data_IF_161248108391
#
_entry.id   IF_161248108391
#
_cell.length_a   1.000
_cell.length_b   1.000
_cell.length_c   1.000
_cell.angle_alpha   90.00
_cell.angle_beta   90.00
_cell.angle_gamma   90.00
#
_symmetry.space_group_name_H-M   'P 1'
#
loop_
_entity.id
_entity.type
_entity.pdbx_description
1 polymer ?
#
# COMPACT_ATOMS: atom_id res chain seq x y z
N UNK A 1 -3.84 23.49 15.24
CA UNK A 1 -2.27 24.37 15.18
C UNK A 1 -1.80 24.80 14.07
N UNK A 2 -1.44 23.91 13.45
CA UNK A 2 -0.79 24.23 11.89
C UNK A 2 -2.30 24.96 10.93
N UNK A 3 -3.18 25.06 11.12
CA UNK A 3 -4.22 25.72 10.35
C UNK A 3 -4.10 27.56 10.56
N UNK A 4 -4.00 27.60 12.34
CA UNK A 4 -4.04 29.19 13.01
C UNK A 4 -2.82 29.28 12.38
N UNK A 5 -1.32 28.97 12.59
CA UNK A 5 -0.09 29.35 12.36
C UNK A 5 -0.11 29.81 10.98
N UNK A 6 -0.49 28.54 9.96
CA UNK A 6 -0.67 29.39 8.26
C UNK A 6 -1.31 30.45 8.46
N UNK A 7 -2.55 30.63 9.07
CA UNK A 7 -3.49 31.69 9.06
C UNK A 7 -2.54 32.80 9.55
N UNK A 8 -1.42 32.95 10.24
CA UNK A 8 -0.90 34.22 11.13
C UNK A 8 0.53 34.45 9.63
N UNK A 9 0.67 33.89 8.19
CA UNK A 9 1.69 34.20 7.51
C UNK A 9 2.86 33.30 7.95
N UNK A 10 2.86 32.11 9.02
CA UNK A 10 4.17 31.34 9.16
C UNK A 10 3.76 29.99 8.45
N UNK A 11 5.14 29.61 8.11
CA UNK A 11 5.30 28.71 6.64
C UNK A 11 4.87 27.39 7.53
N UNK A 12 3.68 26.49 8.09
CA UNK A 12 3.40 25.30 8.46
C UNK A 12 4.29 23.93 7.96
N UNK A 13 4.54 23.36 8.93
CA UNK A 13 5.49 22.31 8.90
C UNK A 13 4.53 21.09 7.74
N UNK A 14 3.74 20.89 8.49
CA UNK A 14 2.76 20.08 7.14
C UNK A 14 1.49 20.72 6.87
N UNK A 15 1.89 21.46 5.62
CA UNK A 15 0.88 21.58 4.69
C UNK A 15 -0.70 20.74 4.28
N UNK A 16 -1.78 21.03 5.33
CA UNK A 16 -2.78 20.45 4.91
C UNK A 16 -3.91 20.58 3.19
N UNK A 17 -3.59 21.07 2.43
CA UNK A 17 -3.59 21.50 1.58
C UNK A 17 -3.34 20.72 0.37
N UNK A 18 -2.16 20.15 0.89
CA UNK A 18 -1.69 18.52 -0.08
C UNK A 18 -2.36 17.67 -0.09
N UNK A 19 -3.32 17.36 1.39
CA UNK A 19 -4.68 16.29 0.94
C UNK A 19 -5.68 16.91 0.10
N UNK A 20 -5.69 18.53 -0.58
CA UNK A 20 -6.82 18.42 -1.49
C UNK A 20 -6.39 17.64 -2.50
N UNK A 21 -4.98 17.45 -3.19
CA UNK A 21 -4.35 16.84 -3.86
C UNK A 21 -4.79 15.67 -4.44
N UNK A 22 -5.81 15.34 -5.47
CA UNK A 22 -6.66 13.93 -4.78
C UNK A 22 -5.65 12.70 -4.80
N UNK A 23 -4.70 12.97 -6.32
CA UNK A 23 -3.52 11.58 -6.26
C UNK A 23 -2.85 11.63 -4.96
N UNK A 24 -2.55 12.75 -4.55
CA UNK A 24 -1.71 12.82 -3.21
C UNK A 24 -2.67 12.13 -1.45
N UNK A 25 -3.59 12.18 -2.12
CA UNK A 25 -4.96 11.81 -0.81
C UNK A 25 -5.35 10.55 -0.69
N UNK A 26 -5.59 9.69 -2.24
CA UNK A 26 -5.95 8.66 -2.33
C UNK A 26 -5.16 7.59 -2.29
N UNK A 27 -3.51 8.49 -3.36
CA UNK A 27 -2.33 7.34 -2.87
C UNK A 27 -1.69 7.04 -1.30
N UNK A 28 -1.71 8.30 -0.27
CA UNK A 28 -1.43 8.33 0.66
C UNK A 28 -2.09 7.22 1.58
N UNK A 29 -3.74 7.63 1.21
CA UNK A 29 -4.68 6.91 2.10
C UNK A 29 -4.64 5.01 1.74
N UNK A 30 -4.94 4.73 0.24
CA UNK A 30 -4.06 3.37 0.01
C UNK A 30 -2.94 3.18 0.73
N UNK A 31 -1.56 3.03 0.71
CA UNK A 31 -0.93 3.12 0.90
C UNK A 31 -0.75 2.86 2.42
N UNK A 32 -1.26 3.34 3.93
CA UNK A 32 -1.52 3.72 4.82
C UNK A 32 -2.53 2.28 4.87
N UNK A 33 -3.32 1.97 4.44
CA UNK A 33 -4.51 0.49 4.25
C UNK A 33 -3.76 -0.40 3.97
N UNK A 34 -2.65 -0.36 3.53
CA UNK A 34 -2.21 -1.09 2.44
C UNK A 34 -1.50 -1.82 3.44
N UNK A 35 -0.61 -1.22 4.06
CA UNK A 35 0.53 -1.68 5.41
C UNK A 35 -0.23 -1.87 6.82
N UNK A 36 -1.41 -1.23 7.02
CA UNK A 36 -2.24 -1.84 8.00
C UNK A 36 -2.27 -3.37 7.93
N UNK A 37 -2.58 -3.94 6.70
CA UNK A 37 -2.76 -5.39 6.39
C UNK A 37 -0.96 -6.29 5.94
N UNK A 38 0.01 -5.77 5.46
CA UNK A 38 0.70 -6.40 4.85
C UNK A 38 1.86 -6.82 5.83
N UNK A 39 2.18 -5.71 6.48
CA UNK A 39 3.31 -6.06 7.69
C UNK A 39 2.75 -7.22 8.89
N UNK A 40 1.60 -7.39 9.05
CA UNK A 40 1.00 -8.20 9.74
C UNK A 40 1.19 -9.78 9.46
N UNK A 41 1.40 -9.69 7.78
CA UNK A 41 1.41 -11.11 7.12
C UNK A 41 2.61 -11.88 7.66
N UNK A 42 3.99 -11.13 7.88
CA UNK A 42 5.08 -11.49 8.66
C UNK A 42 5.34 -12.08 10.16
N UNK A 43 4.13 -11.49 10.99
CA UNK A 43 4.43 -12.24 11.86
C UNK A 43 3.02 -12.71 12.20
N UNK A 44 1.92 -13.24 11.77
CA UNK A 44 0.88 -14.09 11.38
C UNK A 44 1.76 -15.72 11.29
N UNK A 45 2.71 -15.54 9.86
CA UNK A 45 3.20 -16.64 9.53
C UNK A 45 4.28 -17.50 10.52
N UNK A 46 5.05 -16.32 10.94
CA UNK A 46 6.09 -17.15 11.54
C UNK A 46 5.30 -17.50 13.42
N UNK A 47 4.69 -17.01 13.35
CA UNK A 47 3.61 -17.65 14.75
C UNK A 47 2.77 -18.75 14.58
N UNK A 48 2.24 -18.61 13.13
CA UNK A 48 1.82 -20.30 12.77
C UNK A 48 2.76 -20.95 12.37
N UNK A 49 4.06 -20.74 12.08
CA UNK A 49 5.00 -22.03 11.89
C UNK A 49 5.72 -21.85 13.26
N UNK A 50 6.00 -20.90 13.95
CA UNK A 50 6.60 -21.44 15.27
C UNK A 50 5.91 -21.72 16.04
N UNK A 51 4.99 -21.30 16.64
CA UNK A 51 3.97 -22.13 17.74
C UNK A 51 3.07 -22.61 17.28
N UNK A 52 2.62 -22.60 16.02
CA UNK A 52 1.62 -23.82 15.61
C UNK A 52 2.27 -25.06 15.06
N UNK A 53 3.43 -25.37 14.63
CA UNK A 53 4.65 -26.08 13.52
C UNK A 53 5.03 -26.49 14.17
N UNK A 54 6.11 -25.88 15.23
CA UNK A 54 6.90 -26.06 16.26
C UNK A 54 8.13 -25.76 14.85
N UNK A 55 8.38 -24.87 13.72
CA UNK A 55 9.45 -24.64 13.01
C UNK A 55 10.51 -24.17 13.76
N UNK A 56 11.83 -24.07 13.49
CA UNK A 56 12.65 -22.98 13.73
C UNK A 56 12.32 -21.74 13.52
N UNK A 57 13.05 -20.28 14.59
CA UNK A 57 12.80 -19.24 13.56
C UNK A 57 13.77 -18.89 12.70
N UNK A 58 14.73 -19.62 12.33
CA UNK A 58 15.71 -19.36 11.05
C UNK A 58 14.76 -20.14 10.13
N UNK A 59 14.30 -21.71 10.05
CA UNK A 59 13.30 -22.12 9.09
C UNK A 59 12.09 -21.07 8.91
N UNK A 60 11.71 -20.86 9.49
CA UNK A 60 10.51 -19.32 9.23
C UNK A 60 11.03 -17.91 8.27
N UNK A 61 12.32 -17.75 9.01
CA UNK A 61 12.49 -16.51 8.02
C UNK A 61 13.03 -17.21 7.07
N UNK A 62 13.36 -18.05 6.54
CA UNK A 62 14.13 -18.73 4.88
C UNK A 62 12.84 -18.88 4.48
N UNK A 63 11.55 -18.96 4.78
CA UNK A 63 10.61 -19.03 4.03
C UNK A 63 10.09 -17.85 3.09
N UNK A 64 10.26 -16.74 3.63
CA UNK A 64 10.29 -15.46 3.37
C UNK A 64 11.06 -15.20 2.35
N UNK A 65 11.95 -15.40 1.97
CA UNK A 65 13.69 -14.86 1.81
C UNK A 65 12.88 -15.01 0.27
N UNK A 66 12.17 -16.29 -0.98
CA UNK A 66 11.27 -16.06 -2.04
C UNK A 66 10.28 -14.46 -2.33
N UNK A 67 9.96 -14.52 -1.55
CA UNK A 67 9.01 -13.25 -1.14
C UNK A 67 10.07 -11.86 -1.32
N UNK A 68 10.69 -12.07 -0.34
CA UNK A 68 11.86 -10.77 -0.40
C UNK A 68 12.60 -10.00 -1.74
N UNK A 69 12.89 -11.48 -2.22
CA UNK A 69 13.51 -11.47 -3.72
C UNK A 69 12.76 -11.42 -5.03
N UNK A 70 11.53 -11.72 -4.61
CA UNK A 70 10.27 -11.51 -5.56
C UNK A 70 10.41 -10.01 -5.64
N UNK A 71 9.54 -9.33 -4.34
CA UNK A 71 9.64 -8.01 -4.09
C UNK A 71 10.71 -6.51 -4.49
N UNK A 72 11.78 -7.23 -4.44
CA UNK A 72 13.02 -6.32 -5.17
C UNK A 72 13.28 -6.40 -6.77
N UNK A 73 12.69 -7.39 -6.84
CA UNK A 73 12.23 -7.42 -8.31
C UNK A 73 11.29 -7.17 -8.89
N UNK A 74 10.17 -7.04 -8.73
CA UNK A 74 9.11 -6.35 -9.14
C UNK A 74 8.76 -5.20 -8.62
N UNK A 75 9.61 -4.48 -7.42
CA UNK A 75 10.24 -3.07 -7.77
C UNK A 75 10.81 -2.32 -8.70
N UNK A 76 11.82 -3.20 -8.75
CA UNK A 76 12.98 -2.70 -10.47
C UNK A 76 12.23 -2.62 -12.08
N UNK A 77 11.28 -3.86 -12.05
CA UNK A 77 10.58 -3.86 -12.89
C UNK A 77 9.44 -2.70 -12.82
N UNK A 78 8.81 -2.10 -12.07
CA UNK A 78 8.00 -1.23 -11.23
C UNK A 78 8.49 0.41 -12.06
N UNK A 79 9.44 0.35 -11.27
CA UNK A 79 10.60 1.55 -11.23
C UNK A 79 10.76 2.17 -12.68
N UNK A 80 10.68 1.27 -13.84
CA UNK A 80 11.07 1.09 -14.91
C UNK A 80 9.98 1.42 -15.95
N UNK A 81 8.53 0.93 -15.31
CA UNK A 81 7.08 0.78 -16.05
C UNK A 81 5.78 1.95 -15.31
N UNK A 82 6.63 2.23 -14.44
CA UNK A 82 5.19 3.12 -13.64
C UNK A 82 4.97 4.21 -14.13
N UNK A 83 5.89 4.99 -15.36
CA UNK A 83 5.06 6.29 -16.26
C UNK A 83 4.54 6.12 -17.29
N UNK A 84 4.58 4.47 -17.52
CA UNK A 84 3.70 3.92 -18.76
C UNK A 84 2.52 3.40 -18.62
N UNK A 85 2.44 2.53 -17.22
CA UNK A 85 1.38 1.78 -16.65
C UNK A 85 0.34 2.42 -15.61
N UNK A 86 1.03 3.76 -15.09
CA UNK A 86 0.37 4.47 -14.39
C UNK A 86 0.11 3.86 -12.65
N UNK A 87 -1.79 4.07 -12.58
CA UNK A 87 -2.22 3.25 -11.04
C UNK A 87 -2.50 1.70 -11.62
N UNK A 88 -2.85 1.32 -12.91
CA UNK A 88 -3.39 0.03 -12.86
C UNK A 88 -2.01 -0.56 -12.33
N UNK A 89 -0.90 -0.40 -12.27
CA UNK A 89 0.09 -1.19 -12.00
C UNK A 89 0.31 -1.69 -10.35
N UNK A 90 -0.51 -0.30 -9.29
CA UNK A 90 -0.64 -0.51 -8.07
C UNK A 90 -1.65 -1.43 -7.88
N UNK A 91 -2.58 -1.21 -8.90
CA UNK A 91 -4.01 -2.48 -8.45
C UNK A 91 -3.44 -3.87 -8.84
N UNK A 92 -2.83 -3.57 -9.88
CA UNK A 92 -2.14 -5.05 -10.58
C UNK A 92 -1.49 -5.72 -9.59
N UNK A 93 -0.74 -5.18 -8.54
CA UNK A 93 0.53 -5.50 -7.98
C UNK A 93 -0.57 -5.78 -6.60
N UNK A 94 -1.57 -5.40 -5.95
CA UNK A 94 -2.37 -5.72 -4.95
C UNK A 94 -3.14 -6.80 -5.28
N UNK A 95 -3.68 -6.97 -6.66
CA UNK A 95 -4.94 -8.41 -6.51
C UNK A 95 -3.70 -9.36 -6.51
N UNK A 96 -1.98 -9.23 -6.92
CA UNK A 96 -1.51 -10.62 -7.42
C UNK A 96 -1.03 -10.66 -6.08
N UNK A 97 -1.05 -10.23 -5.28
CA UNK A 97 -0.80 -9.76 -3.27
C UNK A 97 -2.02 -10.61 -2.70
N UNK A 98 -2.98 -10.30 -2.98
CA UNK A 98 -4.39 -11.21 -2.90
C UNK A 98 -4.48 -12.24 -3.27
N UNK A 99 -3.75 -12.96 -4.58
CA UNK A 99 -4.17 -14.32 -4.57
C UNK A 99 -2.76 -14.95 -4.14
N UNK A 100 -1.48 -14.37 -3.84
CA UNK A 100 -0.73 -14.88 -3.39
C UNK A 100 -1.06 -15.04 -1.51
N UNK A 101 -1.88 -14.27 -0.88
CA UNK A 101 -2.17 -14.37 0.52
C UNK A 101 -3.61 -15.60 0.20
N UNK A 102 -4.08 -15.60 -0.49
CA UNK A 102 -5.32 -16.39 -0.92
C UNK A 102 -4.81 -17.89 -0.81
N UNK A 103 -3.88 -17.95 -1.72
CA UNK A 103 -3.31 -19.36 -2.27
C UNK A 103 -2.50 -19.42 -0.62
N UNK A 104 -1.71 -18.46 0.32
CA UNK A 104 -1.03 -19.18 1.56
C UNK A 104 -2.54 -19.51 2.73
N UNK A 105 -3.56 -19.00 2.39
CA UNK A 105 -4.42 -19.79 2.86
C UNK A 105 -5.04 -21.04 2.99
N UNK A 106 -5.11 -21.27 1.70
CA UNK A 106 -5.18 -22.94 0.92
C UNK A 106 -3.89 -23.66 1.78
N UNK A 107 -3.13 -23.05 1.56
CA UNK A 107 -1.45 -23.94 2.14
C UNK A 107 -1.63 -24.30 3.39
N UNK A 108 -1.84 -23.60 4.27
CA UNK A 108 -2.58 -23.44 5.14
C UNK A 108 -3.49 -24.22 5.63
N UNK A 109 -4.60 -24.30 5.37
CA UNK A 109 -5.82 -25.05 5.56
C UNK A 109 -5.46 -26.67 5.05
N UNK A 110 -4.82 -26.88 3.66
CA UNK A 110 -4.18 -28.35 2.93
C UNK A 110 -3.30 -28.85 3.86
N UNK A 111 -2.40 -27.98 4.47
CA UNK A 111 -1.25 -28.64 5.97
C UNK A 111 -2.02 -29.17 6.80
N UNK A 112 -3.13 -28.73 7.24
CA UNK A 112 -4.18 -29.71 8.75
C UNK A 112 -4.72 -30.61 8.32
N UNK A 113 -5.42 -30.81 6.76
CA UNK A 113 -6.28 -31.94 6.28
C UNK A 113 -5.55 -32.49 5.92
N UNK A 114 -4.45 -32.62 4.79
CA UNK A 114 -3.80 -33.21 4.39
C UNK A 114 -2.30 -33.67 4.17
N UNK A 115 -1.68 -33.01 5.46
CA UNK A 115 -0.16 -32.85 5.71
C UNK A 115 0.33 -32.41 4.35
N UNK A 116 -0.19 -31.32 4.00
CA UNK A 116 0.91 -30.72 3.01
C UNK A 116 1.93 -30.34 3.83
N UNK A 117 2.86 -30.14 2.42
CA UNK A 117 4.50 -29.30 3.60
C UNK A 117 4.26 -27.76 3.78
N UNK A 118 4.33 -27.13 4.89
CA UNK A 118 4.25 -25.74 4.87
C UNK A 118 5.17 -25.24 4.26
N UNK A 119 6.88 -26.09 3.35
CA UNK A 119 7.07 -25.26 2.36
C UNK A 119 7.15 -24.38 1.73
N UNK A 120 5.16 -25.01 0.78
CA UNK A 120 4.50 -24.48 0.05
C UNK A 120 4.02 -23.18 0.21
N UNK A 121 4.58 -22.53 1.11
CA UNK A 121 3.90 -20.88 2.02
C UNK A 121 5.17 -20.43 1.25
N UNK A 122 6.41 -20.61 1.05
CA UNK A 122 7.39 -19.79 0.71
C UNK A 122 7.08 -19.50 -1.16
N UNK A 123 6.54 -20.47 -1.76
CA UNK A 123 6.15 -19.86 -3.12
C UNK A 123 5.02 -19.17 -3.48
N UNK A 124 3.69 -19.35 -2.26
CA UNK A 124 2.73 -18.26 -2.28
C UNK A 124 2.72 -17.06 -1.78
N UNK A 125 3.69 -17.00 -0.86
CA UNK A 125 4.66 -15.64 0.01
C UNK A 125 5.52 -14.92 -1.38
N UNK A 126 6.07 -15.85 -2.43
CA UNK A 126 6.53 -15.17 -3.35
C UNK A 126 5.84 -14.33 -4.43
N UNK A 127 4.37 -14.80 -4.46
CA UNK A 127 3.76 -13.71 -5.54
C UNK A 127 3.18 -12.96 -4.58
N UNK A 128 2.92 -12.93 -2.90
CA UNK A 128 2.67 -11.88 -1.88
C UNK A 128 4.02 -10.66 -2.47
N UNK A 129 5.64 -11.16 -2.46
CA UNK A 129 6.10 -10.28 -2.49
C UNK A 129 6.29 -9.41 -3.73
N UNK A 130 6.17 -10.11 -4.73
CA UNK A 130 6.39 -9.66 -6.28
C UNK A 130 5.16 -8.50 -6.15
N UNK A 131 3.86 -8.67 -5.43
CA UNK A 131 2.86 -7.96 -5.87
C UNK A 131 3.16 -6.54 -4.47
N UNK A 132 3.69 -6.82 -3.76
CA UNK A 132 4.42 -5.57 -3.08
C UNK A 132 5.41 -4.81 -3.77
N UNK A 133 6.28 -5.29 -4.51
CA UNK A 133 7.18 -4.55 -5.36
C UNK A 133 6.39 -3.90 -6.52
N UNK A 134 5.16 -4.21 -6.80
CA UNK A 134 4.50 -3.60 -8.06
C UNK A 134 3.97 -2.42 -6.97
N UNK A 135 3.37 -2.68 -5.88
CA UNK A 135 2.57 -1.35 -5.06
C UNK A 135 3.30 -0.43 -4.38
N UNK A 136 4.36 -0.98 -3.63
CA UNK A 136 4.97 0.39 -2.94
C UNK A 136 6.18 1.19 -3.81
N UNK A 137 6.53 1.25 -4.61
CA UNK A 137 7.35 2.05 -5.41
C UNK A 137 6.35 2.76 -6.28
N UNK A 138 5.69 2.23 -7.19
CA UNK A 138 5.03 3.63 -7.86
C UNK A 138 3.93 3.67 -7.39
N UNK A 139 3.30 3.55 -6.37
CA UNK A 139 2.30 4.14 -5.13
C UNK A 139 3.15 5.76 -5.42
N UNK A 140 4.31 5.06 -4.58
CA UNK A 140 4.88 6.48 -3.74
C UNK A 140 5.32 7.38 -4.89
N UNK A 141 5.45 7.29 -6.11
CA UNK A 141 5.87 7.78 -7.01
C UNK A 141 4.60 8.76 -7.67
N UNK A 142 3.43 7.94 -7.96
CA UNK A 142 2.45 8.68 -8.41
C UNK A 142 1.93 9.40 -7.23
N UNK A 143 1.73 8.88 -6.49
CA UNK A 143 1.26 10.23 -5.47
C UNK A 143 1.71 11.45 -5.10
N UNK A 144 3.22 11.13 -5.65
CA UNK A 144 4.10 12.52 -5.51
C UNK A 144 4.01 13.49 -6.64
N UNK A 145 3.69 12.65 -7.62
CA UNK A 145 3.73 13.28 -9.06
C UNK A 145 3.02 14.82 -9.44
N UNK A 146 2.07 15.31 -8.77
CA UNK A 146 1.50 16.53 -8.61
C UNK A 146 1.27 17.43 -7.76
N UNK A 147 2.20 16.76 -6.01
CA UNK A 147 2.97 17.86 -5.41
C UNK A 147 3.74 18.75 -5.57
N UNK A 148 3.77 19.59 -5.56
CA UNK A 148 4.62 20.77 -5.77
C UNK A 148 6.26 20.61 -5.18
N UNK A 149 6.93 21.06 -6.16
CA UNK A 149 8.61 20.61 -5.68
C UNK A 149 9.02 20.90 -4.06
N UNK A 150 8.19 22.21 -3.97
CA UNK A 150 8.91 22.91 -2.42
C UNK A 150 8.40 22.16 -0.98
N UNK A 151 7.36 21.15 -1.50
CA UNK A 151 6.35 20.19 -0.42
C UNK A 151 6.62 18.92 -0.88
N UNK A 152 7.34 18.72 -1.35
CA UNK A 152 7.93 17.15 -1.65
C UNK A 152 8.58 16.24 -0.44
N UNK A 153 8.84 16.84 -0.18
CA UNK A 153 9.42 16.53 1.47
C UNK A 153 8.50 16.15 2.39
N UNK A 154 7.65 17.20 2.81
CA UNK A 154 6.72 17.59 3.84
C UNK A 154 5.40 16.41 3.31
N UNK A 155 5.45 16.19 1.79
CA UNK A 155 4.43 15.20 1.50
C UNK A 155 4.93 13.27 1.53
N UNK A 156 6.14 13.19 1.43
CA UNK A 156 7.24 12.28 1.51
C UNK A 156 6.63 11.93 3.29
N UNK A 157 7.25 12.79 4.25
CA UNK A 157 6.88 12.41 5.50
C UNK A 157 5.36 12.07 6.01
N UNK A 158 4.38 13.03 5.03
CA UNK A 158 3.25 12.60 5.49
C UNK A 158 2.50 11.20 5.25
N UNK A 159 3.10 10.39 3.91
CA UNK A 159 3.05 9.32 3.43
C UNK A 159 3.85 8.28 4.65
N UNK A 160 5.26 8.45 4.88
CA UNK A 160 5.92 8.22 5.71
C UNK A 160 5.01 7.67 6.80
N UNK A 161 4.60 8.42 7.57
CA UNK A 161 3.97 8.81 8.82
C UNK A 161 2.33 7.83 8.87
N UNK A 162 1.64 8.08 7.61
CA UNK A 162 0.67 7.20 7.27
C UNK A 162 0.77 5.55 7.21
N UNK A 163 1.90 5.42 6.70
CA UNK A 163 3.03 4.17 6.34
C UNK A 163 2.65 3.37 8.29
N UNK A 164 3.27 4.41 8.71
CA UNK A 164 3.44 3.96 10.27
C UNK A 164 2.31 3.19 11.13
N UNK A 165 1.28 4.34 11.21
CA UNK A 165 0.32 4.81 11.66
C UNK A 165 -0.72 3.40 11.55
N UNK A 166 -0.78 3.09 10.28
CA UNK A 166 -1.54 1.68 8.93
C UNK A 166 -0.53 1.03 9.86
N UNK A 167 0.71 0.62 10.10
CA UNK A 167 1.37 -0.90 10.26
C UNK A 167 1.30 -0.80 11.86
N UNK A 168 1.24 0.25 12.56
CA UNK A 168 0.89 -0.23 14.33
C UNK A 168 -0.40 -0.54 14.44
N UNK A 169 -1.27 0.07 13.58
CA UNK A 169 -2.91 -0.42 14.11
C UNK A 169 -2.94 -1.58 13.21
N UNK A 170 -2.13 -2.31 12.49
CA UNK A 170 -2.70 -3.47 12.00
C UNK A 170 -2.05 -4.61 12.52
N UNK A 171 -0.67 -4.49 13.10
CA UNK A 171 -0.57 -5.40 14.03
C UNK A 171 -0.81 -5.50 15.32
N UNK A 172 -1.25 -4.30 15.93
CA UNK A 172 -1.97 -4.64 16.98
C UNK A 172 -3.19 -4.98 17.11
N UNK A 173 -4.23 -5.01 15.66
CA UNK A 173 -5.76 -5.23 15.49
C UNK A 173 -5.65 -7.02 15.28
N UNK A 174 -4.70 -7.18 14.18
CA UNK A 174 -4.80 -8.43 13.37
C UNK A 174 -3.74 -9.61 14.26
N UNK A 175 -2.86 -9.03 14.93
CA UNK A 175 -2.47 -10.05 15.97
C UNK A 175 -2.82 -10.05 17.29
N UNK A 176 -3.65 -9.26 17.65
CA UNK A 176 -4.51 -9.98 18.62
C UNK A 176 -5.59 -10.37 18.53
N UNK A 177 -6.48 -10.14 17.22
CA UNK A 177 -7.22 -10.95 16.98
C UNK A 177 -6.53 -12.68 16.99
N UNK A 178 -5.82 -12.82 15.97
CA UNK A 178 -5.45 -13.89 15.80
C UNK A 178 -4.73 -14.99 17.35
N UNK A 179 -4.14 -14.00 17.92
CA UNK A 179 -3.86 -14.45 19.61
C UNK A 179 -5.37 -14.78 20.35
N UNK A 180 -5.85 -13.95 20.07
CA UNK A 180 -7.41 -14.34 20.87
C UNK A 180 -8.25 -15.61 20.39
N UNK A 181 -7.81 -16.00 18.93
CA UNK A 181 -8.56 -17.19 18.55
C UNK A 181 -7.63 -18.20 18.69
N UNK A 182 -6.44 -18.06 18.26
CA UNK A 182 -5.24 -19.72 19.11
C UNK A 182 -5.49 -19.88 20.84
N UNK A 183 -5.81 -18.78 21.59
CA UNK A 183 -6.04 -19.33 22.63
C UNK A 183 -7.54 -20.48 22.80
N UNK A 184 -8.47 -20.18 21.86
CA UNK A 184 -9.42 -21.30 21.90
C UNK A 184 -9.43 -22.32 20.94
N UNK A 185 -9.04 -21.89 19.89
CA UNK A 185 -9.28 -23.06 18.71
C UNK A 185 -8.02 -23.57 17.81
N UNK A 186 -6.71 -22.77 18.31
CA UNK A 186 -5.48 -23.27 18.26
C UNK A 186 -4.53 -22.61 17.24
N UNK A 187 -3.59 -22.86 16.91
CA UNK A 187 -2.33 -21.93 15.58
C UNK A 187 -3.16 -21.77 14.21
N UNK A 188 -3.67 -23.18 14.18
CA UNK A 188 -3.93 -23.34 12.70
C UNK A 188 -5.24 -22.55 12.19
N UNK A 189 -6.39 -22.51 12.93
CA UNK A 189 -7.42 -21.58 13.19
C UNK A 189 -6.99 -20.07 12.89
N UNK A 190 -5.94 -19.90 13.98
CA UNK A 190 -5.91 -18.36 14.35
C UNK A 190 -5.29 -17.78 12.90
N UNK A 191 -4.39 -18.65 12.39
CA UNK A 191 -3.73 -18.25 11.16
C UNK A 191 -4.58 -18.09 9.95
N UNK A 192 -5.76 -19.34 9.67
CA UNK A 192 -6.47 -18.49 8.77
C UNK A 192 -7.64 -17.17 9.00
N UNK A 193 -7.69 -17.07 10.01
CA UNK A 193 -8.76 -15.96 10.62
C UNK A 193 -7.19 -14.79 10.52
N UNK A 194 -6.54 -14.63 10.85
CA UNK A 194 -5.53 -13.54 10.57
C UNK A 194 -5.08 -13.37 9.03
N UNK A 195 -4.86 -14.41 8.53
CA UNK A 195 -4.88 -14.01 6.35
C UNK A 195 -5.81 -13.83 6.35
N UNK A 196 -6.98 -14.36 6.99
CA UNK A 196 -7.98 -13.50 6.12
C UNK A 196 -8.88 -12.20 6.53
N UNK A 197 -8.23 -11.59 7.80
CA UNK A 197 -8.46 -10.60 8.33
C UNK A 197 -6.94 -9.43 7.52
N UNK A 198 -6.56 -9.91 7.09
CA UNK A 198 -5.22 -9.52 6.17
C UNK A 198 -5.90 -9.65 5.04
N UNK A 199 -6.10 -10.09 4.18
CA UNK A 199 -7.06 -10.00 3.36
C UNK A 199 -8.12 -8.95 3.12
N UNK A 200 -9.00 -9.13 3.91
CA UNK A 200 -9.82 -8.31 4.03
C UNK A 200 -9.48 -6.35 3.52
N UNK A 201 -8.54 -6.57 4.51
CA UNK A 201 -7.59 -5.12 4.98
C UNK A 201 -7.05 -4.67 3.39
N UNK A 202 -6.15 -5.61 2.72
CA UNK A 202 -5.88 -5.40 1.58
C UNK A 202 -6.63 -5.18 0.67
N UNK A 203 -7.55 -6.02 0.14
CA UNK A 203 -9.26 -5.13 -0.20
C UNK A 203 -9.72 -4.55 -0.26
N UNK A 204 -9.46 -3.93 0.88
CA UNK A 204 -10.01 -1.99 0.97
C UNK A 204 -8.94 -1.24 0.78
N UNK A 205 -7.73 -1.33 0.71
CA UNK A 205 -6.72 -1.10 0.08
C UNK A 205 -6.89 -1.13 -1.28
N UNK A 206 -7.30 -2.03 -1.81
CA UNK A 206 -7.37 -2.07 -3.56
C UNK A 206 -8.49 -1.16 -3.78
N UNK A 207 -9.41 -1.46 -3.17
CA UNK A 207 -11.17 -0.17 -3.29
C UNK A 207 -10.87 0.76 -3.82
N UNK A 208 -9.53 1.62 -2.86
CA UNK A 208 -9.22 2.89 -2.23
C UNK A 208 -8.50 3.27 -3.24
N UNK A 209 -7.74 2.41 -4.23
CA UNK A 209 -6.51 2.70 -5.27
C UNK A 209 -7.12 2.19 -6.63
N UNK A 210 -8.41 1.45 -6.48
CA UNK A 210 -9.51 1.68 -7.89
C UNK A 210 -10.78 3.00 -7.88
N UNK A 211 -10.74 3.24 -6.75
CA UNK A 211 -11.36 4.32 -7.24
C UNK A 211 -10.44 5.67 -7.33
N UNK A 212 -9.45 5.59 -7.17
CA UNK A 212 -8.12 7.04 -7.32
C UNK A 212 -8.00 6.39 -8.89
N UNK A 213 -7.64 5.50 -9.85
CA UNK A 213 -7.94 5.19 -11.08
C UNK A 213 -9.40 5.28 -11.51
N UNK A 214 -9.98 5.56 -11.14
CA UNK A 214 -11.75 6.16 -11.93
C UNK A 214 -11.42 7.41 -11.51
N UNK A 215 -11.48 8.03 -11.08
CA UNK A 215 -11.06 9.73 -10.86
C UNK A 215 -10.10 10.21 -11.39
N UNK A 216 -8.53 9.63 -11.69
CA UNK A 216 -8.34 10.06 -12.56
C UNK A 216 -8.29 10.19 -14.24
N UNK A 217 -8.95 8.58 -14.66
CA UNK A 217 -9.35 8.29 -15.49
C UNK A 217 -10.38 9.40 -15.91
N UNK A 218 -11.42 10.09 -15.26
CA UNK A 218 -12.40 11.44 -15.03
C UNK A 218 -11.74 12.31 -15.39
N UNK A 219 -10.67 12.56 -14.83
CA UNK A 219 -9.86 13.69 -14.82
C UNK A 219 -9.39 13.97 -16.36
N UNK A 220 -9.30 13.20 -17.23
CA UNK A 220 -8.44 12.72 -18.19
C UNK A 220 -9.56 13.19 -19.44
N UNK A 221 -10.45 12.86 -19.16
CA UNK A 221 -11.77 12.87 -20.11
C UNK A 221 -12.18 14.61 -20.22
N UNK A 222 -11.80 15.23 -19.45
CA UNK A 222 -11.76 16.68 -18.65
C UNK A 222 -11.46 17.53 -20.21
N UNK A 223 -12.07 18.15 -21.09
CA UNK A 223 -11.40 18.89 -21.75
C UNK A 223 -10.34 19.98 -21.49
N UNK A 224 -9.45 20.20 -21.79
CA UNK A 224 -8.76 21.51 -20.82
C UNK A 224 -9.83 22.83 -21.49
N UNK A 225 -9.88 23.26 -20.48
CA UNK A 225 -10.85 24.95 -19.75
C UNK A 225 -10.13 25.82 -20.87
N UNK A 226 -10.84 26.16 -22.20
CA UNK A 226 -9.76 27.44 -22.82
C UNK A 226 -10.37 28.45 -21.55
N UNK A 227 -8.78 28.61 -21.48
CA UNK A 227 -8.33 29.83 -20.09
C UNK A 227 -8.33 30.81 -20.58
N UNK A 228 -9.91 31.54 -20.53
CA UNK A 228 -9.74 32.86 -20.80
C UNK A 228 -8.64 33.31 -21.33
N UNK A 229 -8.66 33.53 -22.95
CA UNK A 229 -8.08 34.54 -23.31
C UNK A 229 -8.06 35.91 -22.70
N UNK A 230 -7.51 36.15 -21.64
CA UNK A 230 -6.92 37.55 -21.25
C UNK A 230 -6.42 38.46 -22.28
N UNK A 231 -7.70 39.26 -22.16
CA UNK A 231 -7.19 40.12 -23.43
C UNK A 231 -5.92 40.87 -23.85
N UNK A 232 -4.90 41.61 -24.63
CA UNK A 232 -4.18 42.06 -24.39
C UNK A 232 -4.15 42.92 -24.53
N UNK A 233 -3.96 43.90 -23.13
CA UNK A 233 -4.00 45.52 -23.23
C UNK A 233 -3.50 46.22 -24.19
N UNK A 234 -4.18 46.85 -25.02
CA UNK A 234 -3.99 47.67 -26.22
C UNK A 234 -2.75 48.65 -25.48
N UNK A 235 -1.71 48.78 -26.47
CA UNK A 235 -0.68 49.71 -26.10
C UNK A 235 -1.60 50.93 -26.51
N UNK A 236 -1.46 52.12 -25.71
CA UNK A 236 -1.40 53.83 -26.53
C UNK A 236 -0.72 53.78 -27.36
N UNK A 237 -0.11 54.42 -28.18
CA UNK A 237 0.29 54.30 -29.46
C UNK A 237 1.18 55.49 -28.45
N UNK A 238 2.68 55.70 -29.09
CA UNK A 238 3.20 56.95 -29.02
C UNK A 238 3.34 57.48 -29.83
N UNK A 239 2.57 58.57 -30.27
CA UNK A 239 2.66 59.74 -31.34
C UNK A 239 3.78 60.86 -30.48
N UNK A 240 4.74 61.17 -31.68
CA UNK A 240 5.66 62.22 -31.50
C UNK A 240 6.78 61.60 -31.35
#
# INVERSE_FOLDING_TARGET
WERRYQARGGSPMVDLGLLTIPSFAYGSLAIAVYFMGYTSIWIITAQSLQAGLGYSALASGLMGLPASVASAVGASVSGRSVTRVGRVMVLRGMVLGLVGLGATVVVVHLNAVLALSPWWMAVTLLLLGAGQGLVVSPNQTLSLADVPLPYAGAAGGIIQTGERIGTAIGISAITGLAFSVARGSGWHTASQVGLGAIAAVIAVSALVAWADLRASARRDRRPPSLGRAGGVPDEPGTAV
#
